data_IF_919649824086
#
_entry.id   IF_919649824086
#
_cell.length_a   1.000
_cell.length_b   1.000
_cell.length_c   1.000
_cell.angle_alpha   90.00
_cell.angle_beta   90.00
_cell.angle_gamma   90.00
#
_symmetry.space_group_name_H-M   'P 1'
#
loop_
_entity.id
_entity.type
_entity.pdbx_description
1 polymer ?
#
# COMPACT_ATOMS: atom_id res chain seq x y z
N UNK A 1 3.42 -6.08 -13.23
CA UNK A 1 3.16 -6.09 -11.32
C UNK A 1 1.74 -7.24 -11.48
N UNK A 2 2.11 -7.99 -10.20
CA UNK A 2 1.23 -9.38 -10.04
C UNK A 2 0.79 -8.73 -8.81
N UNK A 3 1.12 -7.76 -8.23
CA UNK A 3 0.46 -7.00 -7.06
C UNK A 3 -1.15 -7.31 -6.78
N UNK A 4 -1.54 -7.27 -5.88
CA UNK A 4 -3.15 -7.76 -5.79
C UNK A 4 -3.35 -7.12 -3.91
N UNK A 5 -4.99 -6.58 -4.48
CA UNK A 5 -5.64 -5.56 -2.93
C UNK A 5 -5.93 -7.22 -2.48
N UNK A 6 -5.96 -7.45 -1.25
CA UNK A 6 -6.18 -8.66 -0.81
C UNK A 6 -7.68 -8.25 0.33
N UNK A 7 -7.24 -6.50 0.97
CA UNK A 7 -8.42 -6.68 2.49
C UNK A 7 -8.08 -5.12 2.63
N UNK A 8 -9.09 -4.60 2.65
CA UNK A 8 -9.64 -3.30 3.73
C UNK A 8 -9.80 -3.35 4.81
N UNK A 9 -9.26 -2.85 5.46
CA UNK A 9 -9.71 -2.23 7.09
C UNK A 9 -8.93 -1.04 7.82
N UNK A 10 -9.82 -0.50 8.56
CA UNK A 10 -9.83 0.91 8.65
C UNK A 10 -9.63 1.91 7.65
N UNK A 11 -8.18 2.43 7.72
CA UNK A 11 -7.43 3.28 6.89
C UNK A 11 -6.43 2.45 6.08
N UNK A 12 -6.39 0.97 5.85
CA UNK A 12 -5.16 0.54 5.71
C UNK A 12 -5.84 -0.61 4.89
N UNK A 13 -5.06 -0.12 3.19
CA UNK A 13 -5.03 -1.42 2.29
C UNK A 13 -4.06 -2.47 2.28
N UNK A 14 -4.70 -3.61 2.21
CA UNK A 14 -3.34 -5.04 2.49
C UNK A 14 -3.26 -5.57 1.09
N UNK A 15 -2.03 -5.52 0.53
CA UNK A 15 -1.36 -6.32 -0.45
C UNK A 15 -1.07 -7.69 -0.31
N UNK A 16 -1.07 -8.14 -1.52
CA UNK A 16 -0.32 -9.60 -1.43
C UNK A 16 0.73 -9.00 -2.89
N UNK A 17 1.82 -9.17 -2.94
CA UNK A 17 3.01 -9.10 -3.39
C UNK A 17 4.08 -10.02 -4.25
N UNK A 18 4.44 -10.26 -5.59
CA UNK A 18 5.44 -10.89 -5.84
C UNK A 18 6.46 -10.19 -5.26
N UNK A 19 7.43 -11.01 -4.40
CA UNK A 19 8.59 -11.07 -3.69
C UNK A 19 9.79 -9.71 -4.36
N UNK A 20 9.37 -10.07 -5.64
CA UNK A 20 10.46 -9.48 -6.57
C UNK A 20 10.15 -7.96 -7.20
N UNK A 21 8.87 -7.85 -6.78
CA UNK A 21 7.79 -6.68 -7.03
C UNK A 21 7.57 -6.05 -6.39
N UNK A 22 7.75 -5.62 -5.15
CA UNK A 22 7.71 -5.35 -4.08
C UNK A 22 8.51 -3.56 -3.97
N UNK A 23 9.88 -3.56 -4.16
CA UNK A 23 10.59 -1.99 -4.49
C UNK A 23 9.37 -1.25 -5.54
N UNK A 24 9.36 -1.91 -6.78
CA UNK A 24 8.37 -1.63 -8.29
C UNK A 24 7.11 -1.20 -7.64
N UNK A 25 6.07 -1.87 -6.69
CA UNK A 25 4.64 -1.63 -6.13
C UNK A 25 4.56 -0.45 -5.34
N UNK A 26 5.70 -0.43 -3.89
CA UNK A 26 5.58 0.36 -3.10
C UNK A 26 5.23 2.14 -3.85
N UNK A 27 6.16 2.47 -5.06
CA UNK A 27 6.02 3.94 -5.08
C UNK A 27 4.83 4.19 -5.72
N UNK A 28 3.90 3.43 -6.18
CA UNK A 28 2.79 3.24 -7.03
C UNK A 28 1.93 2.85 -6.27
N UNK A 29 1.72 2.01 -5.07
CA UNK A 29 0.54 2.49 -4.09
C UNK A 29 0.52 3.89 -3.41
N UNK A 30 2.07 3.85 -2.79
CA UNK A 30 2.10 5.27 -2.44
C UNK A 30 1.22 6.37 -3.23
N UNK A 31 2.59 6.62 -4.29
CA UNK A 31 1.32 7.94 -5.28
C UNK A 31 -0.44 7.79 -5.34
N UNK A 32 -0.91 6.56 -5.64
CA UNK A 32 -2.37 6.69 -5.91
C UNK A 32 -3.00 6.94 -4.31
N UNK A 33 -2.63 6.32 -3.49
CA UNK A 33 -3.07 6.60 -2.29
C UNK A 33 -3.06 8.17 -1.65
N UNK A 34 -2.20 8.66 -1.92
CA UNK A 34 -1.82 10.08 -1.82
C UNK A 34 -2.98 11.24 -2.61
N UNK A 35 -2.54 11.01 -3.38
CA UNK A 35 -3.70 11.15 -4.49
C UNK A 35 -4.94 10.79 -5.15
N UNK A 36 -5.50 9.94 -4.64
CA UNK A 36 -6.64 9.16 -4.56
C UNK A 36 -7.70 10.22 -4.87
N UNK A 37 -7.66 11.45 -3.83
CA UNK A 37 -8.70 12.28 -3.71
C UNK A 37 -8.18 13.96 -3.47
N UNK A 38 -9.29 14.82 -3.97
CA UNK A 38 -8.51 16.15 -3.62
C UNK A 38 -8.97 16.56 -2.31
N UNK A 39 -8.13 17.03 -1.26
CA UNK A 39 -8.38 17.29 0.31
C UNK A 39 -7.81 18.28 0.66
N UNK A 40 -7.98 19.42 1.33
CA UNK A 40 -6.94 20.86 1.94
C UNK A 40 -6.20 20.46 2.73
N UNK A 41 -6.48 19.07 3.51
CA UNK A 41 -5.44 18.55 4.41
C UNK A 41 -4.56 17.27 3.63
N UNK A 42 -3.38 17.41 3.94
CA UNK A 42 -2.29 16.55 2.69
C UNK A 42 -2.35 15.41 3.72
N UNK A 43 -2.56 14.03 2.63
CA UNK A 43 -2.63 12.73 3.10
C UNK A 43 -1.51 12.04 2.93
N UNK A 44 -1.49 11.51 4.38
CA UNK A 44 0.24 10.84 4.62
C UNK A 44 -0.13 9.78 4.67
N UNK A 45 0.67 8.72 3.80
CA UNK A 45 0.94 7.00 3.28
C UNK A 45 1.95 6.75 3.92
N UNK A 46 2.09 5.78 4.80
CA UNK A 46 3.19 4.68 5.51
C UNK A 46 2.56 3.44 4.20
N UNK A 47 3.98 2.47 4.49
CA UNK A 47 4.09 1.28 4.09
C UNK A 47 5.27 0.99 5.04
N UNK A 48 4.25 -0.76 5.36
CA UNK A 48 5.33 -1.79 5.82
C UNK A 48 4.99 -2.87 5.02
N UNK A 49 6.29 -3.87 4.97
CA UNK A 49 6.41 -5.35 3.96
C UNK A 49 6.89 -6.18 5.59
N UNK A 50 5.95 -6.97 5.46
CA UNK A 50 6.45 -8.76 5.94
C UNK A 50 5.66 -9.94 5.17
N UNK A 51 6.36 -11.05 6.14
CA UNK A 51 5.80 -12.42 5.37
C UNK A 51 4.27 -12.73 5.97
N UNK A 52 3.62 -11.75 6.48
CA UNK A 52 2.52 -12.13 7.40
C UNK A 52 1.93 -10.70 7.19
N UNK A 53 0.76 -10.34 7.78
CA UNK A 53 -0.06 -8.97 8.11
C UNK A 53 0.59 -8.18 9.17
N UNK A 54 0.50 -8.81 10.54
CA UNK A 54 1.28 -8.47 11.39
C UNK A 54 2.72 -8.33 11.28
N UNK A 55 3.72 -8.40 10.15
CA UNK A 55 4.90 -8.12 10.21
C UNK A 55 4.84 -6.71 9.25
N UNK A 56 3.87 -6.44 8.88
CA UNK A 56 3.85 -5.63 7.62
C UNK A 56 2.95 -4.90 8.26
N UNK A 57 2.48 -4.28 9.09
CA UNK A 57 1.66 -3.45 10.20
C UNK A 57 2.63 -2.61 10.95
#
# INVERSE_FOLDING_TARGET
>A
LGAQMTMQVHDELVFDVPTGEVELVKPIIMEYMKNAIKTEVPIIVEIGTGQNWLEAH
#
